data_IF_363711201221
#
_entry.id   IF_363711201221
#
_cell.length_a   1.000
_cell.length_b   1.000
_cell.length_c   1.000
_cell.angle_alpha   90.00
_cell.angle_beta   90.00
_cell.angle_gamma   90.00
#
_symmetry.space_group_name_H-M   'P 1'
#
loop_
_entity.id
_entity.type
_entity.pdbx_description
1 polymer ?
#
# COMPACT_ATOMS: atom_id res chain seq x y z
N UNK A 1 15.46 -28.06 17.99
CA UNK A 1 16.26 -27.25 17.79
C UNK A 1 16.80 -26.83 16.60
N UNK A 2 16.59 -25.86 16.33
CA UNK A 2 16.25 -24.42 16.66
C UNK A 2 15.08 -23.40 16.22
N UNK A 3 13.78 -22.92 16.47
CA UNK A 3 13.14 -22.27 16.06
C UNK A 3 13.43 -20.73 16.04
N UNK A 4 13.74 -20.49 14.77
CA UNK A 4 14.19 -19.40 14.26
C UNK A 4 12.95 -17.63 14.39
N UNK A 5 12.87 -17.70 15.95
CA UNK A 5 12.17 -16.32 16.32
C UNK A 5 12.91 -15.01 15.45
N UNK A 6 12.13 -14.62 14.84
CA UNK A 6 12.29 -13.53 14.41
C UNK A 6 11.66 -12.17 14.81
N UNK A 7 12.43 -11.15 15.48
CA UNK A 7 11.37 -10.21 16.16
C UNK A 7 10.38 -9.30 15.62
N UNK A 8 9.16 -9.67 16.46
CA UNK A 8 8.26 -8.73 15.65
C UNK A 8 8.28 -7.66 16.51
N UNK A 9 8.94 -6.84 15.41
CA UNK A 9 8.90 -5.27 15.90
C UNK A 9 8.14 -4.47 15.04
N UNK A 10 7.00 -4.25 16.10
CA UNK A 10 5.72 -3.89 16.04
C UNK A 10 6.33 -2.23 15.68
N UNK A 11 6.00 -1.68 14.86
CA UNK A 11 6.46 -0.33 14.58
C UNK A 11 5.64 0.64 14.61
N UNK A 12 5.14 1.76 15.39
CA UNK A 12 4.09 2.29 15.54
C UNK A 12 3.96 2.78 14.63
N UNK A 13 2.64 2.70 13.63
CA UNK A 13 2.22 3.11 12.88
C UNK A 13 0.72 3.71 12.97
N UNK A 14 0.90 4.96 13.07
CA UNK A 14 -0.14 5.97 13.38
C UNK A 14 -1.50 5.29 13.00
N UNK A 15 -2.19 5.30 13.93
CA UNK A 15 -4.22 5.11 13.54
C UNK A 15 -4.62 3.69 13.64
N UNK A 16 -4.07 2.72 14.14
CA UNK A 16 -4.75 1.28 14.67
C UNK A 16 -3.75 0.64 15.47
N UNK A 17 -4.11 0.51 16.64
CA UNK A 17 -3.06 -0.28 17.78
C UNK A 17 -3.42 -1.64 17.05
N UNK A 18 -1.60 -1.76 16.62
CA UNK A 18 -1.26 -3.12 15.97
C UNK A 18 -2.38 -3.43 14.79
N UNK A 19 -2.38 -3.46 13.34
CA UNK A 19 -2.15 -4.55 12.64
C UNK A 19 -1.36 -5.60 12.70
N UNK A 20 -2.56 -7.22 13.63
CA UNK A 20 -2.37 -7.80 13.91
C UNK A 20 -2.14 -8.84 12.44
N UNK A 21 -1.18 -9.62 12.67
CA UNK A 21 -0.48 -10.25 11.22
C UNK A 21 -1.58 -11.63 11.47
N UNK A 22 -2.80 -11.45 11.23
CA UNK A 22 -3.99 -12.11 10.88
C UNK A 22 -4.28 -12.87 9.47
N UNK A 23 -4.43 -13.87 9.23
CA UNK A 23 -4.79 -15.01 7.81
C UNK A 23 -5.96 -14.26 6.95
N UNK A 24 -6.59 -13.40 7.69
CA UNK A 24 -8.10 -12.83 6.82
C UNK A 24 -7.45 -11.47 6.17
N UNK A 25 -7.50 -11.30 5.11
CA UNK A 25 -7.02 -10.70 3.93
C UNK A 25 -7.89 -9.59 3.99
N UNK A 26 -8.18 -8.72 4.65
CA UNK A 26 -8.87 -7.89 4.80
C UNK A 26 -8.67 -6.49 5.95
N UNK A 27 -7.69 -6.49 6.41
CA UNK A 27 -7.49 -5.69 7.81
C UNK A 27 -7.19 -4.26 7.03
N UNK A 28 -6.63 -4.38 6.19
CA UNK A 28 -6.36 -2.90 5.75
C UNK A 28 -7.00 -2.55 4.40
N UNK A 29 -7.87 -1.53 4.57
CA UNK A 29 -8.78 -0.81 3.30
C UNK A 29 -8.28 0.43 3.41
N UNK A 30 -7.72 0.54 2.60
CA UNK A 30 -7.26 2.32 2.10
C UNK A 30 -8.56 3.43 2.04
N UNK A 31 -9.85 3.17 1.73
CA UNK A 31 -11.17 4.06 1.58
C UNK A 31 -11.52 3.98 3.38
N UNK A 32 -11.63 2.82 3.76
CA UNK A 32 -11.53 3.05 5.89
C UNK A 32 -10.68 4.11 6.27
N UNK A 33 -9.77 3.81 5.76
CA UNK A 33 -8.62 4.98 6.14
C UNK A 33 -8.08 6.19 5.99
N UNK A 34 -8.58 6.08 4.92
CA UNK A 34 -8.81 8.30 4.13
C UNK A 34 -10.05 8.52 5.02
N UNK A 35 -11.05 7.78 5.36
CA UNK A 35 -12.24 8.12 5.74
C UNK A 35 -11.83 8.56 7.08
N UNK A 36 -11.08 7.65 7.93
CA UNK A 36 -10.55 7.75 9.27
C UNK A 36 -9.39 8.96 9.36
N UNK A 37 -8.76 9.59 8.84
CA UNK A 37 -7.96 10.49 8.18
C UNK A 37 -8.72 11.57 8.38
N UNK A 38 -10.27 11.72 7.53
CA UNK A 38 -10.82 13.04 7.08
C UNK A 38 -9.97 13.25 5.61
N UNK A 39 -9.86 12.75 4.87
CA UNK A 39 -9.15 12.84 3.52
C UNK A 39 -10.09 12.45 2.63
N UNK A 40 -10.89 13.05 1.92
CA UNK A 40 -11.49 12.81 0.90
C UNK A 40 -11.47 11.84 -0.73
N UNK A 41 -11.85 10.79 -0.87
CA UNK A 41 -11.15 10.25 -2.34
C UNK A 41 -12.32 11.03 -3.25
N UNK A 42 -11.86 11.52 -4.10
CA UNK A 42 -12.61 12.32 -5.78
C UNK A 42 -12.53 11.77 -6.31
N UNK A 43 -13.41 10.80 -7.11
CA UNK A 43 -12.98 10.60 -8.60
C UNK A 43 -13.31 11.44 -9.56
N UNK A 44 -12.20 11.79 -10.54
CA UNK A 44 -12.17 12.76 -11.41
C UNK A 44 -11.93 12.38 -12.96
N UNK A 45 -12.25 12.52 -14.01
CA UNK A 45 -11.80 12.62 -15.16
C UNK A 45 -10.92 13.30 -16.29
N UNK A 46 -10.41 14.18 -14.81
CA UNK A 46 -9.65 15.11 -15.83
C UNK A 46 -8.08 14.98 -14.66
N UNK A 47 -8.19 14.01 -13.96
CA UNK A 47 -6.72 13.37 -13.29
C UNK A 47 -5.86 13.15 -14.81
N UNK A 48 -4.52 13.42 -14.79
CA UNK A 48 -3.57 13.28 -15.83
C UNK A 48 -3.48 11.98 -16.10
N UNK A 49 -3.50 11.69 -17.99
CA UNK A 49 -3.24 10.42 -18.14
C UNK A 49 -2.08 9.60 -17.56
N UNK A 50 -0.92 9.83 -17.51
CA UNK A 50 0.31 9.45 -16.29
C UNK A 50 -0.09 9.16 -15.47
N UNK A 51 -0.91 9.08 -14.44
CA UNK A 51 -1.25 9.14 -13.37
C UNK A 51 -2.90 8.31 -12.96
N UNK A 52 -2.88 7.26 -12.20
CA UNK A 52 -4.33 6.81 -11.52
C UNK A 52 -4.66 7.64 -10.61
N UNK A 53 -4.06 8.70 -9.60
CA UNK A 53 -4.60 8.99 -8.34
C UNK A 53 -3.21 10.14 -8.41
N UNK A 54 -3.90 11.00 -7.65
CA UNK A 54 -2.93 12.21 -7.07
C UNK A 54 -2.78 12.76 -5.55
N UNK A 55 -2.27 12.78 -4.71
CA UNK A 55 -3.00 13.78 -3.52
C UNK A 55 -2.04 15.02 -3.56
N UNK A 56 -3.35 16.28 -3.51
CA UNK A 56 -3.24 17.54 -3.34
C UNK A 56 -3.23 17.91 -2.04
N UNK A 57 -2.07 18.96 -1.87
CA UNK A 57 -1.62 19.43 -0.45
C UNK A 57 -2.67 20.55 -0.50
N UNK A 58 -3.08 21.45 -0.98
CA UNK A 58 -3.82 22.58 -2.05
C UNK A 58 -5.32 22.23 -1.03
N UNK A 59 -5.79 21.10 -1.68
CA UNK A 59 -7.38 20.39 -1.70
C UNK A 59 -7.72 19.78 -0.24
N UNK A 60 -6.41 19.69 0.11
CA UNK A 60 -6.23 17.88 1.62
C UNK A 60 -7.00 16.99 0.71
N UNK A 61 -7.03 16.22 -0.64
CA UNK A 61 -7.83 15.59 -0.88
C UNK A 61 -6.93 14.18 -2.13
N UNK A 62 -7.55 13.32 -2.24
CA UNK A 62 -6.96 12.47 -3.22
C UNK A 62 -7.92 12.60 -4.61
N UNK A 63 -7.29 12.81 -5.62
CA UNK A 63 -7.88 12.79 -6.73
C UNK A 63 -7.41 11.46 -7.74
N UNK A 64 -8.82 11.00 -7.64
CA UNK A 64 -8.38 9.77 -8.63
C UNK A 64 -9.02 9.32 -9.76
N UNK A 65 -8.69 8.50 -10.88
CA UNK A 65 -9.03 8.16 -11.95
C UNK A 65 -10.17 7.13 -12.23
N UNK A 66 -11.07 7.75 -12.44
CA UNK A 66 -12.31 6.53 -12.63
C UNK A 66 -12.57 5.38 -13.36
N UNK A 67 -12.77 4.31 -13.24
CA UNK A 67 -12.46 2.86 -13.90
C UNK A 67 -11.83 2.28 -13.61
N UNK A 68 -10.41 2.19 -12.74
CA UNK A 68 -9.49 1.31 -12.88
C UNK A 68 -10.05 0.48 -12.37
N UNK A 69 -8.97 -0.81 -12.46
CA UNK A 69 -9.24 -2.11 -11.98
C UNK A 69 -8.98 -2.16 -10.29
N UNK A 70 -9.55 -3.07 -9.40
CA UNK A 70 -9.93 -2.98 -8.17
C UNK A 70 -8.39 -3.08 -7.57
N UNK A 71 -7.59 -3.57 -7.65
CA UNK A 71 -6.19 -3.50 -7.24
C UNK A 71 -5.30 -2.08 -7.59
N UNK A 72 -5.45 -1.55 -8.82
CA UNK A 72 -4.53 -0.76 -9.25
C UNK A 72 -5.50 0.71 -8.48
N UNK A 73 -6.98 0.23 -7.92
CA UNK A 73 -7.63 1.85 -7.77
C UNK A 73 -6.81 1.53 -5.81
N UNK A 74 -7.26 0.82 -5.21
CA UNK A 74 -6.44 0.03 -4.29
C UNK A 74 -5.37 0.42 -3.39
N UNK A 75 -4.29 0.02 -4.65
CA UNK A 75 -3.01 0.42 -4.18
C UNK A 75 -2.48 1.50 -4.35
N UNK A 76 -3.25 2.46 -5.45
CA UNK A 76 -2.86 4.29 -5.80
C UNK A 76 -3.48 4.57 -4.22
N UNK A 77 -4.59 4.30 -3.95
CA UNK A 77 -5.38 5.30 -2.97
C UNK A 77 -4.04 5.11 -1.63
N UNK A 78 -3.83 3.61 -1.41
CA UNK A 78 -2.75 3.65 -0.48
C UNK A 78 -2.21 4.46 -0.48
N UNK A 79 -0.85 4.34 -1.48
CA UNK A 79 -0.36 5.53 -2.01
C UNK A 79 0.13 6.61 -1.54
N UNK A 80 -1.04 7.29 -2.01
CA UNK A 80 -1.75 9.15 -1.99
C UNK A 80 -1.73 8.91 -0.52
N UNK A 81 -2.60 8.24 0.11
CA UNK A 81 -2.79 8.28 1.85
C UNK A 81 -1.47 8.34 2.39
N UNK A 82 -0.23 7.73 1.72
CA UNK A 82 1.20 7.86 2.69
C UNK A 82 1.65 9.41 2.45
N UNK A 83 1.28 10.05 0.85
CA UNK A 83 1.77 11.32 0.65
C UNK A 83 1.01 12.23 1.89
N UNK A 84 -0.11 12.16 2.23
CA UNK A 84 -1.41 12.86 2.92
C UNK A 84 -0.78 13.00 4.24
N UNK A 85 -0.42 12.14 4.80
CA UNK A 85 0.14 11.80 6.10
C UNK A 85 1.69 12.41 6.18
N UNK A 86 2.28 12.59 5.55
CA UNK A 86 3.53 13.23 5.36
C UNK A 86 3.75 14.52 4.27
N UNK A 87 2.41 15.23 4.71
CA UNK A 87 2.01 16.41 3.76
C UNK A 87 3.21 16.66 2.63
N UNK A 88 3.19 15.38 2.22
CA UNK A 88 4.47 15.72 0.40
C UNK A 88 3.92 16.57 -0.37
N UNK A 89 5.18 17.48 -1.02
CA UNK A 89 4.32 18.43 -1.56
C UNK A 89 5.26 18.03 -3.07
N UNK A 90 5.02 17.63 -3.92
CA UNK A 90 5.77 17.28 -5.23
C UNK A 90 5.72 15.72 -5.31
N UNK A 91 6.76 14.97 -6.04
CA UNK A 91 7.36 14.08 -6.62
C UNK A 91 8.63 13.12 -6.92
N UNK A 92 9.32 13.89 -5.96
CA UNK A 92 10.37 13.62 -5.38
C UNK A 92 10.83 11.88 -4.68
N UNK A 93 11.80 11.51 -5.40
CA UNK A 93 12.31 10.04 -5.39
C UNK A 93 12.08 9.62 -4.13
N UNK A 94 12.30 9.98 -3.28
CA UNK A 94 12.89 9.61 -1.70
C UNK A 94 10.99 9.67 -1.38
N UNK A 95 10.55 10.61 -1.59
CA UNK A 95 8.86 10.67 -0.68
C UNK A 95 8.20 9.42 -1.93
N UNK A 96 8.59 9.38 -2.96
CA UNK A 96 7.58 7.96 -4.02
C UNK A 96 8.36 6.77 -3.51
N UNK A 97 9.22 6.52 -3.05
CA UNK A 97 10.02 5.44 -2.21
C UNK A 97 9.89 5.10 -1.16
N UNK A 98 9.22 6.30 -0.56
CA UNK A 98 8.39 6.07 1.05
C UNK A 98 6.92 5.69 0.81
N UNK A 99 6.18 6.58 -0.09
CA UNK A 99 5.06 6.42 -0.36
C UNK A 99 4.75 4.72 -0.70
N UNK A 100 5.81 4.10 -1.62
CA UNK A 100 5.84 2.77 -1.96
C UNK A 100 6.11 2.08 -0.88
N UNK A 101 7.06 1.86 -0.33
CA UNK A 101 7.41 1.04 0.79
C UNK A 101 5.95 0.88 1.86
N UNK A 102 5.29 2.65 2.43
CA UNK A 102 4.76 2.16 3.42
C UNK A 102 3.25 1.51 3.56
N UNK A 103 2.77 2.28 2.16
CA UNK A 103 1.33 1.35 0.96
C UNK A 103 1.53 -0.57 1.09
N UNK A 104 2.86 -0.48 0.40
CA UNK A 104 3.42 -1.69 0.29
C UNK A 104 2.73 -2.84 1.41
N UNK A 105 4.04 -2.51 2.21
CA UNK A 105 3.80 -2.73 4.33
C UNK A 105 2.68 -3.05 4.26
N UNK A 106 1.91 -2.11 3.92
CA UNK A 106 0.01 -1.96 4.39
C UNK A 106 -1.04 -2.91 3.99
N UNK A 107 -0.69 -3.09 2.51
CA UNK A 107 -1.30 -3.72 1.91
C UNK A 107 -0.75 -5.28 1.66
N UNK A 108 0.41 -5.88 1.58
CA UNK A 108 1.02 -7.18 1.88
C UNK A 108 1.54 -7.31 3.04
N UNK A 109 0.94 -8.39 3.54
CA UNK A 109 1.04 -9.31 5.06
C UNK A 109 2.25 -10.06 4.59
N UNK A 110 2.93 -10.48 5.47
CA UNK A 110 4.35 -11.54 5.49
C UNK A 110 3.40 -13.15 5.72
N UNK A 111 2.43 -12.93 6.58
CA UNK A 111 1.96 -14.20 6.73
C UNK A 111 1.08 -14.55 5.37
N UNK A 112 0.48 -13.92 4.50
CA UNK A 112 -0.18 -14.60 3.61
C UNK A 112 1.00 -14.63 1.98
N UNK A 113 1.73 -13.91 2.28
CA UNK A 113 3.06 -14.71 1.49
C UNK A 113 3.44 -16.40 1.34
N UNK A 114 3.34 -16.70 3.01
CA UNK A 114 3.37 -18.26 3.21
C UNK A 114 2.39 -19.02 2.86
N UNK A 115 1.64 -18.81 1.90
CA UNK A 115 0.33 -19.39 1.26
C UNK A 115 0.56 -19.67 -0.39
N UNK A 116 1.77 -18.80 -0.70
CA UNK A 116 2.21 -18.87 -2.14
C UNK A 116 3.54 -19.63 -1.98
N UNK A 117 4.22 -20.19 -0.87
CA UNK A 117 5.20 -21.41 -0.71
C UNK A 117 4.72 -22.03 -1.26
N UNK A 118 5.59 -22.41 -2.75
CA UNK A 118 5.81 -23.19 -3.09
C UNK A 118 4.50 -23.86 -4.53
N UNK A 119 3.58 -22.83 -4.25
CA UNK A 119 2.66 -22.44 -5.27
C UNK A 119 3.15 -22.08 -6.56
N UNK A 120 4.00 -20.96 -6.39
CA UNK A 120 4.40 -20.14 -7.74
C UNK A 120 5.86 -19.36 -6.91
N UNK A 121 6.71 -19.04 -7.99
CA UNK A 121 7.63 -17.80 -7.77
C UNK A 121 7.21 -16.61 -8.20
N UNK A 122 6.16 -16.74 -9.31
CA UNK A 122 5.83 -15.83 -10.01
C UNK A 122 5.53 -14.47 -8.61
N UNK A 123 6.47 -13.22 -8.62
CA UNK A 123 5.77 -12.30 -7.79
C UNK A 123 4.74 -11.28 -8.66
N UNK A 124 4.08 -11.09 -9.81
CA UNK A 124 2.99 -10.59 -9.98
C UNK A 124 1.66 -11.38 -9.75
N UNK A 125 1.84 -13.25 -10.43
CA UNK A 125 0.90 -13.94 -9.97
C UNK A 125 0.51 -13.84 -8.01
N UNK A 126 1.28 -13.69 -7.33
CA UNK A 126 1.02 -13.37 -6.35
C UNK A 126 0.78 -11.87 -6.24
N UNK A 127 0.90 -11.06 -6.37
CA UNK A 127 0.18 -9.61 -6.57
C UNK A 127 -1.14 -9.33 -6.97
N UNK A 128 -2.02 -10.26 -7.97
CA UNK A 128 -3.34 -10.18 -8.69
C UNK A 128 -3.79 -10.88 -7.32
N UNK A 129 -3.22 -12.09 -6.90
CA UNK A 129 -4.03 -12.67 -5.83
C UNK A 129 -4.15 -11.78 -4.58
N UNK A 130 -3.37 -10.96 -4.24
CA UNK A 130 -3.18 -9.91 -3.07
C UNK A 130 -4.22 -9.33 -3.10
N UNK A 131 -4.26 -8.42 -4.57
CA UNK A 131 -5.10 -7.49 -5.67
C UNK A 131 -4.55 -6.24 -4.73
N UNK A 132 -2.67 -6.25 -4.99
CA UNK A 132 -1.93 -5.34 -5.09
C UNK A 132 -1.78 -5.19 -6.28
N UNK A 133 -0.58 -4.00 -6.91
CA UNK A 133 -0.16 -4.24 -8.31
C UNK A 133 1.43 -4.58 -7.91
N UNK A 134 1.87 -5.12 -9.08
CA UNK A 134 3.23 -5.29 -9.64
C UNK A 134 4.54 -4.56 -8.86
N UNK A 135 3.82 -3.30 -9.19
CA UNK A 135 5.16 -1.79 -8.67
C UNK A 135 5.02 -2.69 -7.54
N UNK A 136 4.21 -1.99 -6.46
CA UNK A 136 3.84 -2.47 -4.86
C UNK A 136 3.98 -3.64 -4.80
N UNK A 137 4.34 -4.70 -5.24
CA UNK A 137 4.37 -5.80 -4.59
C UNK A 137 6.22 -6.19 -4.72
N UNK A 138 7.10 -5.56 -6.03
CA UNK A 138 8.34 -5.30 -5.87
C UNK A 138 9.21 -4.76 -5.16
N UNK A 139 8.15 -3.32 -4.58
CA UNK A 139 8.52 -2.58 -3.66
C UNK A 139 8.58 -3.26 -2.82
N UNK A 140 7.85 -3.96 -1.68
CA UNK A 140 7.72 -4.92 -0.68
C UNK A 140 9.03 -5.51 -0.94
N UNK A 141 8.98 -6.62 -1.47
CA UNK A 141 10.43 -7.50 -1.92
C UNK A 141 11.76 -7.05 -1.95
N UNK A 142 11.77 -5.76 -2.37
CA UNK A 142 13.14 -5.26 -2.26
C UNK A 142 13.16 -4.40 -1.10
N UNK A 143 12.26 -3.94 0.02
CA UNK A 143 12.60 -3.69 0.89
C UNK A 143 12.97 -5.13 2.24
N UNK A 144 12.45 -6.13 2.14
CA UNK A 144 11.60 -6.94 2.70
C UNK A 144 13.81 -8.08 2.56
N UNK A 145 14.01 -8.41 1.36
CA UNK A 145 15.66 -8.70 0.81
C UNK A 145 17.18 -8.11 1.46
N UNK A 146 16.78 -6.74 2.04
CA UNK A 146 17.81 -5.53 2.54
C UNK A 146 17.52 -6.30 3.87
N UNK A 147 17.31 -6.77 4.56
CA UNK A 147 16.92 -7.22 6.14
C UNK A 147 17.58 -8.55 6.32
#
# INVERSE_FOLDING_TARGET
MTQLELPVAAAPMYGRDTLVDSDCSRDYDPWEHAVSLGLPVIYRSDVPEDSNARYSLEHRAVFVRPGLHAAVERSTIAHEIVHHEHDDEGCETMQEERADRIAAGRLIRPSLLWRYEGVTEDPGAIALELGVTDHLMLAYLRWHARR
#
